data_IF_613263165166
#
_entry.id   IF_613263165166
#
_cell.length_a   1.000
_cell.length_b   1.000
_cell.length_c   1.000
_cell.angle_alpha   90.00
_cell.angle_beta   90.00
_cell.angle_gamma   90.00
#
_symmetry.space_group_name_H-M   'P 1'
#
loop_
_entity.id
_entity.type
_entity.pdbx_description
1 polymer ?
#
# COMPACT_ATOMS: atom_id res chain seq x y z
N UNK A 1 -7.70 -19.34 -24.85
CA UNK A 1 -6.81 -18.04 -23.68
C UNK A 1 -6.64 -19.15 -22.40
N UNK A 2 -5.34 -19.61 -22.15
CA UNK A 2 -4.29 -20.12 -21.27
C UNK A 2 -4.86 -18.99 -19.74
N UNK A 3 -6.04 -19.27 -18.89
CA UNK A 3 -5.64 -18.72 -17.73
C UNK A 3 -4.36 -18.78 -17.25
N UNK A 4 -3.18 -17.82 -17.10
CA UNK A 4 -1.76 -17.80 -17.08
C UNK A 4 -2.18 -18.06 -14.95
N UNK A 5 -1.70 -19.08 -14.84
CA UNK A 5 -1.29 -19.05 -13.32
C UNK A 5 -0.70 -17.75 -12.76
N UNK A 6 -1.76 -16.92 -11.66
CA UNK A 6 -1.35 -15.44 -11.07
C UNK A 6 -0.68 -16.24 -9.72
N UNK A 7 0.37 -16.01 -9.53
CA UNK A 7 1.44 -16.16 -8.15
C UNK A 7 1.01 -14.59 -7.53
N UNK A 8 1.03 -15.50 -6.17
CA UNK A 8 1.36 -14.49 -4.83
C UNK A 8 2.35 -14.31 -5.12
N UNK A 9 3.09 -12.85 -5.05
CA UNK A 9 4.43 -12.68 -4.69
C UNK A 9 4.53 -11.84 -3.33
N UNK A 10 6.00 -11.51 -2.91
CA UNK A 10 6.05 -10.94 -1.67
C UNK A 10 7.84 -10.16 -1.67
N UNK A 11 7.65 -8.90 -1.11
CA UNK A 11 9.00 -8.52 -1.02
C UNK A 11 9.39 -8.14 0.00
N UNK A 12 10.33 -8.47 0.98
CA UNK A 12 10.27 -7.98 2.28
C UNK A 12 10.66 -6.36 2.86
N UNK A 13 10.11 -5.91 3.64
CA UNK A 13 10.29 -4.52 4.07
C UNK A 13 11.29 -4.81 5.31
N UNK A 14 12.25 -3.75 5.20
CA UNK A 14 13.03 -3.91 6.43
C UNK A 14 13.35 -2.93 7.10
N UNK A 15 13.34 -3.04 8.37
CA UNK A 15 13.35 -1.48 9.51
C UNK A 15 14.87 -1.60 9.35
N UNK A 16 15.24 -0.50 10.39
CA UNK A 16 16.56 0.55 9.83
C UNK A 16 17.32 -0.49 10.56
N UNK A 17 17.40 -1.28 11.18
CA UNK A 17 17.98 -2.50 12.11
C UNK A 17 18.19 -3.38 10.98
N UNK A 18 18.01 -3.69 9.51
CA UNK A 18 17.79 -4.52 8.50
C UNK A 18 17.24 -5.74 8.99
N UNK A 19 16.45 -5.89 10.29
CA UNK A 19 15.39 -6.94 10.07
C UNK A 19 14.12 -6.46 9.20
N UNK A 20 13.53 -8.11 8.73
CA UNK A 20 12.76 -7.91 8.03
C UNK A 20 10.62 -7.82 9.53
N UNK A 21 10.59 -6.64 8.89
CA UNK A 21 9.40 -5.82 9.84
C UNK A 21 8.40 -6.22 9.12
N UNK A 22 8.10 -6.32 7.57
CA UNK A 22 6.82 -6.98 6.71
C UNK A 22 7.30 -7.68 5.49
N UNK A 23 6.02 -7.51 5.16
CA UNK A 23 6.24 -7.45 3.62
C UNK A 23 4.77 -7.04 2.35
N UNK A 24 5.65 -6.85 1.36
CA UNK A 24 4.69 -6.09 0.42
C UNK A 24 4.04 -7.48 -0.13
N UNK A 25 2.76 -7.48 -0.24
CA UNK A 25 2.01 -8.34 -1.00
C UNK A 25 1.92 -8.37 -2.98
N UNK A 26 1.54 -9.18 -3.46
CA UNK A 26 1.56 -8.42 -5.10
C UNK A 26 0.88 -9.36 -5.99
N UNK A 27 0.43 -9.63 -6.91
CA UNK A 27 0.31 -10.46 -8.08
C UNK A 27 1.60 -10.13 -8.79
N UNK A 28 2.06 -11.35 -9.19
CA UNK A 28 3.61 -11.41 -10.09
C UNK A 28 3.64 -10.22 -10.98
N UNK A 29 5.00 -10.18 -11.60
CA UNK A 29 5.39 -8.84 -12.15
C UNK A 29 4.44 -8.56 -13.84
N UNK A 30 4.54 -9.72 -14.40
CA UNK A 30 3.74 -9.93 -15.41
C UNK A 30 2.47 -9.24 -15.53
N UNK A 31 1.49 -9.66 -14.92
CA UNK A 31 0.24 -9.32 -14.75
C UNK A 31 -0.29 -7.88 -14.60
N UNK A 32 1.12 -7.33 -13.28
CA UNK A 32 1.19 -6.30 -13.10
C UNK A 32 1.34 -4.71 -14.60
N UNK A 33 2.17 -5.45 -15.24
CA UNK A 33 2.61 -4.78 -16.47
C UNK A 33 0.73 -4.75 -17.82
N UNK A 34 0.24 -6.00 -17.55
CA UNK A 34 -0.86 -5.72 -17.97
C UNK A 34 -1.99 -5.04 -17.55
N UNK A 35 -1.88 -4.73 -16.34
CA UNK A 35 -3.15 -3.77 -15.54
C UNK A 35 -3.22 -2.13 -15.74
N UNK A 36 -2.23 -2.04 -15.43
CA UNK A 36 -1.44 -0.37 -15.70
C UNK A 36 -2.92 0.26 -16.26
N UNK A 37 -3.00 -0.28 -17.73
CA UNK A 37 -3.21 0.45 -18.76
C UNK A 37 -5.49 -0.37 -18.60
N UNK A 38 -5.49 -0.67 -18.13
CA UNK A 38 -6.65 -2.15 -17.74
C UNK A 38 -7.47 -1.11 -16.76
N UNK A 39 -8.94 -1.13 -17.51
CA UNK A 39 -10.44 -0.78 -17.20
C UNK A 39 -10.73 -0.86 -15.44
N UNK A 40 -10.91 -0.21 -14.86
CA UNK A 40 -11.50 -0.08 -13.39
C UNK A 40 -12.09 -1.94 -13.24
N UNK A 41 -12.53 -2.28 -13.32
CA UNK A 41 -13.16 -3.46 -13.41
C UNK A 41 -12.66 -4.68 -13.30
N UNK A 42 -11.31 -4.56 -14.14
CA UNK A 42 -10.04 -5.51 -14.03
C UNK A 42 -9.41 -5.08 -13.32
N UNK A 43 -8.96 -3.89 -12.54
CA UNK A 43 -8.26 -3.62 -11.35
C UNK A 43 -9.25 -4.13 -10.22
N UNK A 44 -10.36 -3.85 -10.67
CA UNK A 44 -11.14 -5.03 -8.93
C UNK A 44 -11.19 -6.29 -9.21
N UNK A 45 -11.19 -7.04 -10.21
CA UNK A 45 -10.61 -8.40 -10.31
C UNK A 45 -9.46 -9.09 -9.81
N UNK A 46 -8.56 -8.20 -9.88
CA UNK A 46 -7.05 -8.30 -9.62
C UNK A 46 -6.88 -8.54 -8.24
N UNK A 47 -7.52 -7.21 -7.66
CA UNK A 47 -7.52 -7.11 -6.28
C UNK A 47 -8.41 -7.61 -5.52
N UNK A 48 -9.65 -8.44 -5.70
CA UNK A 48 -10.19 -9.73 -5.17
C UNK A 48 -9.42 -11.24 -5.53
N UNK A 49 -9.02 -11.50 -6.24
CA UNK A 49 -7.74 -12.37 -6.64
C UNK A 49 -6.79 -12.25 -5.60
N UNK A 50 -6.07 -10.92 -5.18
CA UNK A 50 -4.67 -10.64 -4.31
C UNK A 50 -5.35 -10.72 -2.95
N UNK A 51 -6.58 -10.39 -2.51
CA UNK A 51 -7.52 -10.53 -1.13
C UNK A 51 -7.36 -12.27 -0.87
N UNK A 52 -8.18 -13.03 -1.60
CA UNK A 52 -8.58 -14.25 -2.09
C UNK A 52 -7.14 -15.43 -1.57
N UNK A 53 -6.23 -15.14 -2.47
CA UNK A 53 -4.86 -15.59 -2.22
C UNK A 53 -4.16 -15.02 -1.28
N UNK A 54 -4.36 -13.82 -0.62
CA UNK A 54 -4.17 -13.39 1.22
C UNK A 54 -4.77 -14.90 2.34
N UNK A 55 -6.32 -14.65 2.01
CA UNK A 55 -6.83 -15.54 2.77
C UNK A 55 -6.49 -17.25 2.51
N UNK A 56 -6.80 -17.62 1.25
CA UNK A 56 -6.38 -19.17 1.46
C UNK A 56 -5.14 -19.17 1.64
N UNK A 57 -3.91 -18.43 1.52
CA UNK A 57 -2.65 -18.82 2.39
C UNK A 57 -2.49 -18.46 3.94
N UNK A 58 -3.74 -18.20 4.47
CA UNK A 58 -3.86 -17.70 5.77
C UNK A 58 -2.86 -16.52 6.61
N UNK A 59 -2.69 -15.56 5.79
CA UNK A 59 -1.76 -14.84 5.84
C UNK A 59 -1.87 -14.27 7.46
N UNK A 60 -2.56 -14.62 8.13
CA UNK A 60 -3.07 -13.88 9.39
C UNK A 60 -1.63 -14.53 10.34
N UNK A 61 -1.66 -16.24 10.06
CA UNK A 61 -0.37 -17.00 10.86
C UNK A 61 0.65 -16.58 10.58
N UNK A 62 0.53 -16.64 9.23
CA UNK A 62 2.46 -16.45 8.27
C UNK A 62 3.20 -15.19 8.72
N UNK A 63 2.08 -14.07 9.26
CA UNK A 63 2.98 -12.82 9.40
C UNK A 63 3.30 -12.85 10.93
N UNK A 64 2.93 -13.27 11.69
CA UNK A 64 3.04 -13.25 13.25
C UNK A 64 2.96 -12.16 13.56
N UNK A 65 4.15 -11.13 13.99
CA UNK A 65 3.69 -9.55 14.34
C UNK A 65 4.12 -8.76 13.12
N UNK A 66 5.05 -9.40 12.27
CA UNK A 66 5.10 -8.47 10.55
C UNK A 66 3.70 -7.77 9.78
N UNK A 67 4.14 -6.81 9.30
CA UNK A 67 3.13 -6.34 8.67
C UNK A 67 3.02 -7.06 7.01
N UNK A 68 1.90 -6.63 6.87
CA UNK A 68 1.44 -6.85 5.37
C UNK A 68 0.97 -5.72 4.24
N UNK A 69 1.44 -5.26 3.79
CA UNK A 69 1.52 -4.33 2.62
C UNK A 69 0.87 -4.73 1.66
N UNK A 70 -0.85 -3.93 1.34
CA UNK A 70 -1.26 -4.30 -0.20
C UNK A 70 -1.39 -3.13 -1.00
N UNK A 71 -1.29 -2.74 -2.03
CA UNK A 71 -2.09 -1.88 -2.98
C UNK A 71 -3.32 -2.42 -3.21
N UNK A 72 -4.27 -1.86 -3.02
CA UNK A 72 -5.73 -2.28 -3.53
C UNK A 72 -6.13 -0.78 -4.41
N UNK A 73 -7.10 -0.89 -4.97
CA UNK A 73 -7.58 0.35 -5.60
C UNK A 73 -8.36 1.18 -4.90
N UNK A 74 -8.68 2.70 -5.12
CA UNK A 74 -9.12 3.07 -4.08
C UNK A 74 -10.71 3.26 -4.09
N UNK A 75 -11.44 2.75 -5.17
CA UNK A 75 -13.09 2.61 -5.76
C UNK A 75 -13.00 0.76 -5.03
N UNK A 76 -12.01 -0.11 -4.23
CA UNK A 76 -12.05 -1.28 -3.59
C UNK A 76 -12.56 -1.19 -1.92
N UNK A 77 -11.82 -0.15 -1.55
CA UNK A 77 -12.03 -0.17 -0.03
C UNK A 77 -13.29 -0.47 0.51
N UNK A 78 -14.42 -0.40 -0.16
CA UNK A 78 -15.69 -0.64 0.21
C UNK A 78 -15.85 -2.16 -0.10
N UNK A 79 -14.94 -2.86 -0.73
CA UNK A 79 -15.34 -4.25 -1.14
C UNK A 79 -16.07 -4.74 -0.16
N UNK A 80 -17.10 -6.31 -0.24
CA UNK A 80 -17.02 -6.90 0.85
C UNK A 80 -16.06 -7.95 1.26
N UNK A 81 -14.86 -8.39 -0.21
CA UNK A 81 -14.28 -9.01 0.33
C UNK A 81 -13.22 -8.70 1.42
N UNK A 82 -13.17 -7.64 1.61
CA UNK A 82 -11.89 -7.24 2.23
C UNK A 82 -12.53 -7.86 3.97
N UNK A 83 -13.65 -8.03 4.51
CA UNK A 83 -13.92 -8.43 5.50
C UNK A 83 -13.36 -9.74 5.99
N UNK A 84 -12.75 -10.65 5.23
CA UNK A 84 -12.11 -11.48 4.98
C UNK A 84 -11.09 -11.85 4.95
N UNK A 85 -9.96 -10.63 5.03
CA UNK A 85 -8.41 -10.36 5.63
C UNK A 85 -8.83 -10.26 7.34
N UNK A 86 -7.27 -11.10 7.70
CA UNK A 86 -6.88 -10.48 9.27
C UNK A 86 -6.97 -9.12 9.21
N UNK A 87 -7.40 -8.56 10.11
CA UNK A 87 -7.52 -7.15 10.58
C UNK A 87 -6.26 -6.43 10.96
N UNK A 88 -5.31 -7.48 12.16
CA UNK A 88 -4.23 -7.88 12.47
C UNK A 88 -2.70 -7.02 11.50
N UNK A 89 -1.85 -6.44 12.08
CA UNK A 89 -0.80 -6.08 11.01
C UNK A 89 -1.49 -6.02 9.31
N UNK A 90 -2.55 -6.03 8.85
CA UNK A 90 -3.18 -5.93 7.01
C UNK A 90 -2.82 -4.13 7.37
N UNK A 91 -1.94 -3.34 6.43
CA UNK A 91 -1.42 -1.74 5.75
C UNK A 91 -2.31 -1.88 4.75
N UNK A 92 -2.94 -1.57 4.25
CA UNK A 92 -4.28 -0.82 3.08
C UNK A 92 -3.26 0.59 2.07
N UNK A 93 -2.86 0.60 1.19
CA UNK A 93 -2.45 1.05 0.51
C UNK A 93 -3.23 1.78 -0.72
N UNK A 94 -4.31 2.99 -0.82
CA UNK A 94 -4.72 2.91 -1.94
C UNK A 94 -4.19 3.36 -2.87
N UNK A 95 -4.70 2.74 -4.18
CA UNK A 95 -3.67 3.31 -5.47
C UNK A 95 -5.20 4.36 -6.12
N UNK A 96 -4.97 5.55 -6.66
CA UNK A 96 -5.71 5.88 -7.84
C UNK A 96 -5.49 5.45 -9.15
N UNK A 97 -7.00 5.44 -9.82
CA UNK A 97 -7.17 4.44 -11.20
C UNK A 97 -7.05 6.22 -11.95
N UNK A 98 -6.37 6.00 -12.94
CA UNK A 98 -6.44 7.41 -14.21
C UNK A 98 -8.19 7.49 -14.85
N UNK A 99 -9.01 7.02 -14.02
CA UNK A 99 -10.66 7.21 -15.11
C UNK A 99 -11.53 7.82 -14.09
N UNK A 100 -12.80 8.29 -14.45
CA UNK A 100 -13.19 9.00 -14.00
C UNK A 100 -14.08 8.10 -13.33
N UNK A 101 -13.67 7.17 -12.61
CA UNK A 101 -14.60 6.37 -11.40
C UNK A 101 -14.07 6.41 -10.06
N UNK A 102 -13.51 7.67 -9.95
CA UNK A 102 -12.76 7.57 -8.91
C UNK A 102 -14.10 8.24 -7.83
N UNK A 103 -13.90 7.41 -6.06
CA UNK A 103 -15.27 7.57 -5.33
C UNK A 103 -15.07 9.25 -4.63
N UNK A 104 -15.71 9.80 -4.28
CA UNK A 104 -16.25 10.94 -3.84
C UNK A 104 -15.37 11.09 -3.03
N UNK A 105 -14.23 12.05 -2.50
CA UNK A 105 -13.68 12.25 -0.85
C UNK A 105 -14.56 12.00 0.38
N UNK A 106 -15.34 12.29 0.20
CA UNK A 106 -16.43 11.86 1.89
C UNK A 106 -16.68 10.09 1.59
N UNK A 107 -16.66 9.28 0.89
CA UNK A 107 -17.29 7.85 0.60
C UNK A 107 -15.91 7.28 0.63
N UNK A 108 -14.75 7.84 0.43
CA UNK A 108 -13.55 7.28 0.73
C UNK A 108 -13.03 7.16 2.15
N UNK A 109 -13.15 8.52 2.63
CA UNK A 109 -12.59 8.92 3.79
C UNK A 109 -13.75 7.86 4.48
N UNK A 110 -14.94 7.53 4.73
CA UNK A 110 -15.95 6.52 5.16
C UNK A 110 -15.59 5.38 5.08
N UNK A 111 -14.94 4.65 3.92
CA UNK A 111 -14.60 3.72 4.07
C UNK A 111 -12.90 3.55 4.84
N UNK A 112 -12.42 3.99 4.74
CA UNK A 112 -10.80 4.29 5.10
C UNK A 112 -11.25 4.31 6.72
N UNK A 113 -12.24 5.34 7.27
CA UNK A 113 -12.62 4.93 8.86
C UNK A 113 -13.21 3.57 9.00
N UNK A 114 -13.79 3.01 8.44
CA UNK A 114 -14.47 1.64 8.87
C UNK A 114 -13.52 0.37 8.75
N UNK A 115 -12.25 0.45 7.18
CA UNK A 115 -11.07 -0.41 7.81
C UNK A 115 -10.32 -0.29 9.19
N UNK A 116 -10.49 1.15 9.55
CA UNK A 116 -9.11 1.63 10.67
C UNK A 116 -10.11 0.62 12.09
N UNK A 117 -11.55 0.95 12.08
CA UNK A 117 -12.42 0.76 12.83
C UNK A 117 -11.88 -0.62 13.15
N UNK A 118 -11.65 -1.58 12.07
CA UNK A 118 -11.48 -3.18 12.21
C UNK A 118 -10.09 -3.03 12.64
N UNK A 119 -9.47 -2.24 12.69
CA UNK A 119 -7.74 -2.54 13.16
C UNK A 119 -6.85 -2.81 12.01
N UNK A 120 -7.35 -2.18 10.89
CA UNK A 120 -6.41 -2.16 9.53
C UNK A 120 -5.56 -0.98 9.43
N UNK A 121 -4.78 -0.80 8.98
CA UNK A 121 -3.42 0.37 9.28
C UNK A 121 -3.79 1.03 7.81
N UNK A 122 -3.38 2.15 7.61
CA UNK A 122 -3.61 2.62 6.07
C UNK A 122 -2.02 3.35 5.65
N UNK A 123 -1.56 3.03 4.28
CA UNK A 123 -0.38 3.67 3.75
C UNK A 123 -1.02 4.61 2.75
N UNK A 124 -0.35 5.77 2.83
CA UNK A 124 -0.87 6.45 1.06
C UNK A 124 0.80 6.88 0.10
N UNK A 125 0.45 6.67 -0.65
CA UNK A 125 1.40 7.14 -2.09
C UNK A 125 1.63 8.30 -1.30
N UNK A 126 3.01 8.79 -1.82
CA UNK A 126 3.85 9.71 -1.79
C UNK A 126 3.24 10.85 -2.00
N UNK A 127 2.25 11.83 -0.91
CA UNK A 127 1.28 13.05 -1.24
C UNK A 127 2.13 13.86 -2.10
N UNK A 128 3.78 14.13 -2.27
CA UNK A 128 4.00 15.36 -3.26
C UNK A 128 4.20 14.63 -4.36
N UNK A 129 3.95 13.68 -4.97
CA UNK A 129 3.38 13.18 -6.64
C UNK A 129 2.11 12.70 -6.72
N UNK A 130 0.97 12.01 -6.22
CA UNK A 130 -0.11 11.86 -5.57
C UNK A 130 -0.95 12.94 -4.66
N UNK A 131 -1.83 13.43 -5.36
CA UNK A 131 -2.16 14.32 -4.30
C UNK A 131 -3.54 14.39 -4.04
N UNK A 132 -4.04 13.24 -5.09
CA UNK A 132 -5.42 13.34 -4.71
C UNK A 132 -6.18 12.44 -3.74
N UNK A 133 -5.39 11.84 -2.97
CA UNK A 133 -5.46 10.98 -1.54
C UNK A 133 -4.93 11.86 -0.32
N UNK A 134 -4.77 13.39 -0.38
CA UNK A 134 -3.98 13.88 0.97
C UNK A 134 -4.63 14.06 1.70
N UNK A 135 -6.16 14.32 0.95
CA UNK A 135 -7.69 14.51 2.33
C UNK A 135 -7.55 13.35 3.33
N UNK A 136 -6.96 11.89 3.27
CA UNK A 136 -6.85 10.79 4.03
C UNK A 136 -5.36 11.09 5.10
N UNK A 137 -4.54 11.96 4.89
CA UNK A 137 -3.39 12.03 5.58
C UNK A 137 -3.02 11.84 7.46
N UNK A 138 -4.64 12.66 7.46
CA UNK A 138 -5.15 12.67 8.85
C UNK A 138 -4.97 11.00 9.47
N UNK A 139 -5.43 10.23 8.92
CA UNK A 139 -5.81 8.74 9.01
C UNK A 139 -4.57 7.98 8.51
N UNK A 140 -3.48 8.34 7.67
CA UNK A 140 -2.56 7.65 7.00
C UNK A 140 -1.55 6.92 9.15
N UNK A 141 -1.06 6.04 8.54
CA UNK A 141 -0.02 5.44 10.08
C UNK A 141 1.70 5.01 8.81
N UNK A 142 0.87 5.80 7.47
CA UNK A 142 2.48 5.22 6.54
C UNK A 142 2.35 5.88 5.47
N UNK A 143 3.89 6.87 4.67
CA UNK A 143 3.47 7.21 3.89
C UNK A 143 4.35 6.36 2.68
N UNK A 144 4.01 5.99 1.70
CA UNK A 144 4.72 5.25 0.91
C UNK A 144 5.65 5.97 -0.38
N UNK A 145 6.65 5.86 -0.37
CA UNK A 145 7.28 6.47 -1.55
C UNK A 145 8.56 6.08 -2.26
N UNK A 146 8.80 6.03 -3.60
CA UNK A 146 9.46 5.30 -4.20
C UNK A 146 10.74 5.99 -3.82
N UNK A 147 11.70 5.27 -4.14
CA UNK A 147 13.41 5.54 -4.34
C UNK A 147 13.68 6.50 -5.52
N UNK A 148 13.38 5.90 -6.61
CA UNK A 148 13.34 6.80 -7.74
C UNK A 148 12.68 8.46 -7.34
N UNK A 149 13.76 9.17 -7.60
CA UNK A 149 13.66 10.70 -7.52
C UNK A 149 13.36 11.25 -5.86
N UNK A 150 13.73 10.33 -4.83
CA UNK A 150 13.74 10.46 -3.43
C UNK A 150 15.06 11.18 -3.22
N UNK A 151 15.80 12.11 -3.45
CA UNK A 151 16.47 13.50 -2.39
C UNK A 151 16.22 13.66 -1.32
N UNK A 152 17.23 14.00 -0.69
CA UNK A 152 17.05 15.07 0.41
C UNK A 152 15.91 15.68 0.93
N UNK A 153 15.67 16.83 -0.13
CA UNK A 153 14.72 18.10 -0.47
C UNK A 153 13.38 16.90 -0.33
N UNK A 154 13.07 16.41 -0.88
CA UNK A 154 12.20 15.64 -0.54
C UNK A 154 11.30 14.54 0.23
N UNK A 155 12.92 14.16 1.12
CA UNK A 155 12.44 13.52 2.32
C UNK A 155 12.37 14.60 3.32
N UNK A 156 13.04 15.29 3.65
CA UNK A 156 12.73 16.57 4.72
C UNK A 156 11.11 16.94 4.47
N UNK A 157 10.74 17.27 3.24
CA UNK A 157 9.43 17.48 3.08
C UNK A 157 8.20 16.38 3.61
N UNK A 158 8.60 15.15 3.31
CA UNK A 158 7.69 14.46 3.63
C UNK A 158 7.80 14.14 4.94
N UNK A 159 8.90 13.86 5.89
CA UNK A 159 9.12 14.10 7.21
C UNK A 159 8.48 15.34 7.75
N UNK A 160 8.37 16.36 7.31
CA UNK A 160 7.26 17.20 7.45
C UNK A 160 5.99 17.26 7.60
N UNK A 161 5.41 16.63 6.60
CA UNK A 161 4.28 15.92 6.17
C UNK A 161 4.09 15.01 7.51
N UNK A 162 4.71 13.86 7.87
CA UNK A 162 4.60 12.77 8.82
C UNK A 162 4.27 13.74 10.01
N UNK A 163 5.53 14.39 10.22
CA UNK A 163 4.96 15.48 11.97
C UNK A 163 3.56 16.32 12.12
N UNK A 164 3.44 16.73 10.96
CA UNK A 164 2.36 18.01 10.95
C UNK A 164 1.19 17.43 10.63
N UNK A 165 1.06 16.85 9.73
CA UNK A 165 -0.31 16.51 9.28
C UNK A 165 -0.58 14.89 9.61
N UNK A 166 0.15 14.22 9.50
CA UNK A 166 -0.14 12.42 9.19
C UNK A 166 0.38 11.68 10.93
N UNK A 167 0.49 12.66 11.39
CA UNK A 167 0.22 12.29 13.18
C UNK A 167 1.18 11.33 13.45
N UNK A 168 2.44 11.75 13.17
CA UNK A 168 3.54 10.65 13.15
C UNK A 168 4.34 9.52 11.98
N UNK A 169 3.28 9.12 11.00
CA UNK A 169 3.29 8.50 9.95
C UNK A 169 4.45 7.83 10.20
N UNK A 170 4.86 7.20 9.88
CA UNK A 170 6.17 6.01 9.37
C UNK A 170 6.42 6.14 7.78
N UNK A 171 7.39 6.20 7.18
CA UNK A 171 8.08 6.30 6.08
C UNK A 171 8.51 5.26 5.32
N UNK A 172 7.94 4.32 4.41
CA UNK A 172 8.06 3.32 3.73
C UNK A 172 8.56 3.46 2.14
N UNK A 173 9.94 2.91 1.23
CA UNK A 173 10.44 3.65 0.75
C UNK A 173 10.50 2.11 -0.28
N UNK A 174 10.23 2.22 -1.40
CA UNK A 174 9.99 1.01 -2.19
C UNK A 174 11.08 1.46 -3.70
N UNK A 175 11.52 0.27 -4.10
CA UNK A 175 12.49 -0.10 -5.29
C UNK A 175 13.72 0.27 -5.15
N UNK A 176 14.54 0.15 -3.70
CA UNK A 176 15.53 0.56 -3.69
C UNK A 176 16.50 -0.56 -3.77
N UNK A 177 17.48 0.12 -4.56
CA UNK A 177 18.38 -0.65 -5.99
C UNK A 177 19.80 -0.78 -5.28
N UNK A 178 20.16 -0.20 -4.15
CA UNK A 178 21.45 -0.35 -3.21
C UNK A 178 21.32 -0.29 -1.79
N UNK A 179 21.88 -1.22 -1.25
CA UNK A 179 22.28 -1.01 0.35
C UNK A 179 22.61 0.53 0.34
N UNK A 180 23.30 1.21 -0.28
CA UNK A 180 23.61 2.69 -0.21
C UNK A 180 22.26 3.73 -0.05
N UNK A 181 21.67 3.49 -1.26
CA UNK A 181 20.20 4.04 -1.32
C UNK A 181 19.34 3.91 0.22
N UNK A 182 19.39 2.01 0.95
CA UNK A 182 19.14 1.92 1.99
C UNK A 182 19.82 2.64 3.16
N UNK A 183 21.06 2.68 3.49
CA UNK A 183 21.46 3.70 4.06
C UNK A 183 21.01 5.23 4.32
N UNK A 184 21.02 5.85 2.73
CA UNK A 184 20.90 7.09 2.70
C UNK A 184 19.28 7.26 3.54
N UNK A 185 18.29 6.55 2.74
CA UNK A 185 16.83 6.54 3.59
C UNK A 185 16.43 6.64 5.20
N UNK A 186 17.55 5.39 5.04
CA UNK A 186 17.74 5.27 7.39
C UNK A 186 17.95 6.79 8.20
N UNK A 187 18.26 8.09 7.27
CA UNK A 187 18.95 8.85 7.45
C UNK A 187 17.95 10.27 7.54
N UNK A 188 16.99 9.70 6.30
CA UNK A 188 15.82 10.43 6.53
C UNK A 188 14.76 10.45 7.64
#
# INVERSE_FOLDING_TARGET
VEAGATFLCREAVLGRNQRITGYQFMLQAGTRAHIRHSSRNIHHVFAEVLVRSLVDADIGELLGERLAFIDLPDSFLSHPSLAALPARNMVIVPTVLPDAGAPEPAALRAAVTALRARGMRIGLIDPTVVGELAHLLPQAEFIVAQAEGLDARRGLKLGNIALEVAHDARLVVRGLPSLDDFRFCCKL
#
